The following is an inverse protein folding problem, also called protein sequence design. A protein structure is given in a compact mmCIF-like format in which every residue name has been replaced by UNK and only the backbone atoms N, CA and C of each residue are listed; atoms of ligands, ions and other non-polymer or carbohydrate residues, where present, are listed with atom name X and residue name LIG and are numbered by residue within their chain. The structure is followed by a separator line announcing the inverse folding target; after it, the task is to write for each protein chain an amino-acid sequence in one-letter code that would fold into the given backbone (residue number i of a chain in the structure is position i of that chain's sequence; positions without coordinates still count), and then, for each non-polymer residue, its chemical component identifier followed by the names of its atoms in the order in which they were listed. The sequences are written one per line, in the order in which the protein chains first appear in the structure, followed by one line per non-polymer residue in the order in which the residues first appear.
data_IF_484544103904
#
_entry.id   IF_484544103904
#
_cell.length_a   1.000
_cell.length_b   1.000
_cell.length_c   1.000
_cell.angle_alpha   90.00
_cell.angle_beta   90.00
_cell.angle_gamma   90.00
#
_symmetry.space_group_name_H-M   'P 1'
#
loop_
_entity.id
_entity.type
_entity.pdbx_description
1 polymer ?
#
# COMPACT_ATOMS: atom_id res chain seq x y z
N UNK A 1 -1.04 3.86 -1.87
CA UNK A 1 -0.80 3.01 -0.98
C UNK A 1 -1.19 1.83 -0.32
N UNK A 2 -0.43 0.80 0.22
CA UNK A 2 -1.79 -0.06 1.08
C UNK A 2 -0.72 -0.62 2.06
N UNK A 3 -1.13 -1.04 3.37
CA UNK A 3 -0.82 -1.85 4.51
C UNK A 3 -1.38 -2.77 4.75
N UNK A 4 -2.12 -3.43 4.25
CA UNK A 4 -2.74 -5.13 4.26
C UNK A 4 -3.28 -5.26 3.17
N UNK A 5 -4.61 -6.11 3.13
CA UNK A 5 -5.36 -6.26 2.44
C UNK A 5 -5.53 -5.92 0.85
N UNK A 6 -5.62 -4.61 1.51
CA UNK A 6 -5.82 -3.95 -0.33
C UNK A 6 -6.67 -4.33 -1.19
N UNK A 7 -8.12 -4.16 -0.15
CA UNK A 7 -9.74 -4.38 -0.78
C UNK A 7 -9.69 -3.00 -1.43
N UNK A 8 -9.21 -1.93 -0.95
CA UNK A 8 -9.42 -0.73 -1.95
C UNK A 8 -8.28 -0.66 -3.29
N UNK A 9 -7.20 -1.42 -2.73
CA UNK A 9 -6.54 -1.12 -3.94
C UNK A 9 -7.13 -1.82 -5.26
N UNK A 10 -7.55 -3.12 -4.65
CA UNK A 10 -8.45 -4.30 -5.79
C UNK A 10 -9.81 -3.18 -6.77
N UNK A 11 -10.02 -2.19 -5.19
CA UNK A 11 -11.52 -1.65 -6.16
C UNK A 11 -11.34 -0.36 -7.15
N UNK A 12 -9.73 -0.30 -6.94
CA UNK A 12 -9.38 1.10 -7.70
C UNK A 12 -9.07 -0.14 -9.05
N UNK A 13 -8.21 -0.81 -8.79
CA UNK A 13 -7.76 -2.01 -10.32
C UNK A 13 -9.47 -2.01 -11.01
N UNK A 14 -10.13 -2.45 -10.35
CA UNK A 14 -11.32 -3.03 -10.67
C UNK A 14 -11.81 -2.01 -11.50
N UNK A 15 -11.94 -0.40 -11.04
CA UNK A 15 -12.98 1.02 -11.35
C UNK A 15 -11.73 1.00 -12.94
N UNK A 16 -10.67 0.83 -12.78
CA UNK A 16 -9.57 1.39 -13.92
C UNK A 16 -10.19 0.56 -15.07
N UNK A 17 -10.05 -0.48 -14.93
CA UNK A 17 -10.71 -1.67 -16.06
C UNK A 17 -12.01 -1.63 -16.50
N UNK A 18 -13.02 -1.47 -15.85
CA UNK A 18 -13.64 -0.87 -15.64
C UNK A 18 -14.13 0.20 -16.52
N UNK A 19 -13.36 0.94 -16.45
CA UNK A 19 -13.68 2.56 -17.06
C UNK A 19 -14.32 3.45 -16.40
N UNK A 20 -14.61 2.94 -14.98
CA UNK A 20 -15.57 4.07 -14.54
C UNK A 20 -15.03 5.44 -13.55
N UNK A 21 -13.50 5.05 -13.89
CA UNK A 21 -12.21 6.06 -13.39
C UNK A 21 -11.89 5.77 -15.11
N UNK A 22 -12.20 7.18 -15.83
CA UNK A 22 -11.84 7.14 -17.21
C UNK A 22 -10.37 7.62 -17.31
N UNK A 23 -9.61 7.28 -18.21
CA UNK A 23 -8.36 8.36 -18.83
C UNK A 23 -7.33 7.70 -17.49
N UNK A 24 -7.39 7.14 -16.71
CA UNK A 24 -6.43 6.49 -15.53
C UNK A 24 -5.76 4.93 -15.79
N UNK A 25 -4.44 4.95 -14.83
CA UNK A 25 -3.81 3.73 -15.36
C UNK A 25 -2.86 3.89 -13.93
N UNK A 26 -2.50 2.79 -13.58
CA UNK A 26 -2.01 2.52 -12.14
C UNK A 26 -0.69 2.14 -12.42
N UNK A 27 0.17 2.86 -11.66
CA UNK A 27 2.01 3.03 -12.56
C UNK A 27 2.61 2.44 -11.73
N UNK A 28 1.87 2.19 -10.28
CA UNK A 28 3.13 1.09 -8.96
C UNK A 28 1.62 1.37 -7.99
N UNK A 29 2.28 0.34 -7.10
CA UNK A 29 1.75 0.40 -5.49
C UNK A 29 3.04 0.60 -4.63
N UNK A 30 2.81 1.40 -3.67
CA UNK A 30 3.90 1.67 -2.25
C UNK A 30 2.98 0.75 -1.06
N UNK A 31 3.75 -0.38 -0.58
CA UNK A 31 3.66 -0.65 0.64
C UNK A 31 3.98 -0.47 1.94
N UNK A 32 4.11 0.03 2.92
CA UNK A 32 4.90 -0.13 4.13
C UNK A 32 5.11 -1.00 4.84
N UNK A 33 4.04 -2.05 4.53
CA UNK A 33 4.05 -3.67 5.52
C UNK A 33 4.88 -4.60 4.37
N UNK A 34 5.83 -5.43 4.34
CA UNK A 34 6.56 -6.16 3.23
C UNK A 34 5.48 -7.84 2.95
N UNK A 35 4.61 -7.89 3.66
CA UNK A 35 3.72 -8.83 4.04
C UNK A 35 2.00 -8.57 3.95
N UNK A 36 1.81 -7.19 3.09
CA UNK A 36 0.81 -7.02 2.77
C UNK A 36 0.39 -7.82 1.54
N UNK A 37 -1.23 -8.59 1.49
CA UNK A 37 -1.74 -9.04 0.28
C UNK A 37 -2.16 -8.23 -0.96
N UNK A 38 -1.80 -6.39 -0.74
CA UNK A 38 -1.48 -5.81 -1.51
C UNK A 38 -0.58 -6.51 -2.76
N UNK A 39 0.34 -6.47 -2.16
CA UNK A 39 1.35 -7.08 -3.51
C UNK A 39 0.84 -8.31 -4.36
N UNK A 40 0.72 -9.17 -3.62
CA UNK A 40 0.23 -10.11 -4.39
C UNK A 40 -0.91 -10.04 -5.42
N UNK A 41 -1.96 -8.63 -5.41
CA UNK A 41 -3.24 -8.23 -6.21
C UNK A 41 -2.36 -7.51 -7.08
N UNK A 42 -0.65 -6.70 -6.62
CA UNK A 42 -0.16 -5.80 -7.89
C UNK A 42 0.15 -6.65 -8.60
N UNK A 43 1.56 -7.93 -8.32
CA UNK A 43 1.54 -9.15 -9.31
C UNK A 43 0.55 -9.33 -9.92
N UNK A 44 -0.54 -10.31 -9.81
CA UNK A 44 -1.88 -11.00 -10.58
C UNK A 44 -2.10 -9.61 -11.41
N UNK A 45 -2.08 -8.32 -11.72
CA UNK A 45 -1.85 -7.08 -12.44
C UNK A 45 -0.82 -6.72 -13.14
N UNK A 46 0.36 -7.05 -13.00
CA UNK A 46 1.23 -6.58 -13.74
C UNK A 46 1.58 -5.13 -12.78
N UNK A 47 0.99 -5.08 -11.87
CA UNK A 47 1.30 -3.58 -11.51
C UNK A 47 2.81 -3.49 -10.55
N UNK A 48 3.59 -2.68 -11.04
CA UNK A 48 5.12 -2.76 -9.97
C UNK A 48 4.92 -2.33 -8.59
N UNK A 49 5.28 -3.20 -7.75
CA UNK A 49 5.11 -2.10 -6.22
C UNK A 49 6.74 -2.35 -5.56
N UNK A 50 6.68 -1.30 -4.80
CA UNK A 50 7.56 -1.16 -3.31
C UNK A 50 7.56 -1.28 -2.24
N UNK A 51 8.07 -1.51 -1.68
CA UNK A 51 8.36 -1.40 0.00
C UNK A 51 9.48 -0.49 0.48
N UNK A 52 8.42 0.37 0.78
CA UNK A 52 8.43 1.29 2.25
C UNK A 52 8.82 1.02 3.26
N UNK A 53 10.03 0.95 4.02
CA UNK A 53 9.92 0.54 5.71
C UNK A 53 9.76 1.78 6.23
N UNK A 54 8.92 2.07 6.75
CA UNK A 54 8.89 3.66 7.51
C UNK A 54 9.97 2.93 9.39
N UNK A 55 10.06 2.10 9.54
CA UNK A 55 11.43 2.20 10.96
C UNK A 55 12.89 2.39 10.45
N UNK A 56 13.16 1.76 8.82
CA UNK A 56 14.61 2.27 8.30
C UNK A 56 14.90 3.62 7.81
N UNK A 57 13.24 4.20 7.39
CA UNK A 57 13.63 5.58 7.75
C UNK A 57 13.32 6.92 8.39
N UNK A 58 13.18 6.01 9.50
CA UNK A 58 12.98 7.10 10.68
C UNK A 58 11.81 7.16 11.57
N UNK A 59 10.98 7.34 10.28
CA UNK A 59 9.30 7.28 10.75
C UNK A 59 8.65 6.78 11.91
N UNK A 60 9.10 5.39 11.84
CA UNK A 60 8.61 4.43 13.32
C UNK A 60 9.73 3.82 13.91
N UNK A 61 9.54 4.26 14.94
CA UNK A 61 10.23 3.58 16.01
C UNK A 61 10.17 1.83 15.88
N UNK A 62 11.45 1.58 15.90
CA UNK A 62 11.48 0.07 16.37
C UNK A 62 10.96 -0.69 17.39
N UNK A 63 10.32 -1.47 17.47
CA UNK A 63 9.75 -2.03 18.81
C UNK A 63 8.25 -1.45 19.69
N UNK A 64 8.32 -0.47 18.94
CA UNK A 64 6.89 0.52 19.22
C UNK A 64 5.77 -0.11 19.24
N UNK A 65 5.46 -0.34 20.69
CA UNK A 65 3.77 -0.93 20.86
C UNK A 65 2.65 0.38 21.29
N UNK A 66 3.03 1.57 21.46
CA UNK A 66 2.17 2.13 22.01
C UNK A 66 1.38 2.59 20.22
N UNK A 67 -0.14 3.25 20.89
CA UNK A 67 -1.28 3.03 19.50
C UNK A 67 -0.91 4.97 19.49
N UNK A 68 -0.64 5.33 19.75
CA UNK A 68 -0.42 7.16 19.94
C UNK A 68 0.61 7.59 19.13
N UNK A 69 1.98 6.76 19.68
CA UNK A 69 3.21 6.53 19.12
C UNK A 69 2.73 6.19 17.22
N UNK A 70 2.60 5.23 17.51
CA UNK A 70 2.08 4.59 16.53
C UNK A 70 1.62 5.16 15.07
N UNK A 71 0.66 6.28 15.54
CA UNK A 71 -0.40 6.68 15.05
C UNK A 71 0.58 8.05 14.30
N UNK A 72 0.81 8.74 15.07
CA UNK A 72 1.87 10.11 14.75
C UNK A 72 2.81 9.44 13.84
N UNK A 73 3.04 8.03 13.85
CA UNK A 73 4.26 7.60 13.05
C UNK A 73 3.51 7.20 11.15
N UNK A 74 2.47 7.72 11.05
CA UNK A 74 1.49 7.11 10.21
C UNK A 74 1.34 8.96 9.41
N UNK A 75 1.65 9.82 10.32
CA UNK A 75 0.57 10.92 9.94
C UNK A 75 2.17 11.89 9.34
#
# INVERSE_FOLDING_TARGET
MASGNGSNFQAILDAVASGTIPNAGICRLIVNRGKAYATTRADNNGIPWEYFNLISHGFQQKGERDLEKLQESRD
#
